data_IF_520996625035
#
_entry.id   IF_520996625035
#
_cell.length_a   1.000
_cell.length_b   1.000
_cell.length_c   1.000
_cell.angle_alpha   90.00
_cell.angle_beta   90.00
_cell.angle_gamma   90.00
#
_symmetry.space_group_name_H-M   'P 1'
#
loop_
_entity.id
_entity.type
_entity.pdbx_description
1 polymer ?
#
# COMPACT_ATOMS: atom_id res chain seq x y z
N UNK A 1 12.21 7.71 -1.69
CA UNK A 1 11.08 6.67 -1.17
C UNK A 1 11.66 6.14 -1.37
N UNK A 2 11.22 4.90 -0.24
CA UNK A 2 11.34 3.37 0.07
C UNK A 2 10.37 2.56 0.42
N UNK A 3 9.92 1.81 -0.92
CA UNK A 3 8.90 0.23 -1.15
C UNK A 3 9.34 -0.23 -0.32
N UNK A 4 10.56 -0.69 -0.07
CA UNK A 4 11.26 -1.65 0.51
C UNK A 4 10.59 -1.90 2.22
N UNK A 5 10.72 -0.43 2.90
CA UNK A 5 10.29 -0.21 4.32
C UNK A 5 9.12 -0.25 4.41
N UNK A 6 7.77 -0.21 3.58
CA UNK A 6 6.44 -0.15 3.30
C UNK A 6 6.48 -1.62 2.89
N UNK A 7 7.20 -2.48 2.43
CA UNK A 7 6.74 -4.66 2.21
C UNK A 7 6.68 -4.30 3.34
N UNK A 8 8.09 -4.33 4.21
CA UNK A 8 8.58 -4.80 5.58
C UNK A 8 7.15 -4.34 6.58
N UNK A 9 6.78 -3.47 6.45
CA UNK A 9 5.52 -2.94 7.66
C UNK A 9 4.54 -3.75 7.06
N UNK A 10 4.17 -3.64 5.92
CA UNK A 10 2.88 -4.68 5.94
C UNK A 10 2.95 -6.23 6.04
N UNK A 11 4.66 -6.74 5.90
CA UNK A 11 4.44 -7.97 5.75
C UNK A 11 4.54 -8.37 7.51
N UNK A 12 4.51 -7.30 8.22
CA UNK A 12 4.57 -7.54 9.96
C UNK A 12 3.09 -7.81 10.23
N UNK A 13 2.26 -7.38 9.64
CA UNK A 13 0.54 -7.32 9.57
C UNK A 13 0.11 -8.58 9.04
N UNK A 14 0.53 -9.46 8.23
CA UNK A 14 0.36 -10.40 7.13
C UNK A 14 1.74 -10.82 6.62
N UNK A 15 2.58 -11.99 7.25
CA UNK A 15 3.64 -12.59 6.90
C UNK A 15 2.82 -13.18 5.63
N UNK A 16 3.90 -12.95 4.68
CA UNK A 16 4.43 -13.94 3.28
C UNK A 16 3.18 -13.32 2.59
N UNK A 17 2.01 -12.64 2.76
CA UNK A 17 0.21 -12.07 2.72
C UNK A 17 0.98 -10.63 1.84
N UNK A 18 1.88 -10.64 0.92
CA UNK A 18 1.96 -9.09 0.95
C UNK A 18 2.54 -9.26 -0.49
N UNK A 19 1.51 -8.69 -1.46
CA UNK A 19 1.98 -8.37 -3.11
C UNK A 19 1.73 -7.12 -3.49
N UNK A 20 3.07 -7.00 -4.48
CA UNK A 20 2.64 -5.63 -5.86
C UNK A 20 1.91 -5.66 -6.84
N UNK A 21 0.89 -5.32 -6.68
CA UNK A 21 0.02 -5.00 -7.80
C UNK A 21 -0.59 -6.16 -8.03
N UNK A 22 -0.01 -7.01 -9.42
CA UNK A 22 -0.82 -8.41 -10.33
C UNK A 22 -0.53 -9.35 -9.52
N UNK A 23 1.36 -9.02 -9.11
CA UNK A 23 1.69 -10.28 -8.15
C UNK A 23 0.92 -11.76 -7.50
N UNK A 24 -0.20 -11.11 -7.09
CA UNK A 24 -0.86 -11.92 -6.34
C UNK A 24 -1.80 -13.01 -7.27
N UNK A 25 -1.10 -12.27 -8.63
CA UNK A 25 -2.45 -13.65 -9.20
C UNK A 25 -1.07 -14.61 -9.70
N UNK A 26 -0.05 -14.25 -9.38
CA UNK A 26 1.17 -15.62 -9.99
C UNK A 26 1.33 -16.17 -8.83
N UNK A 27 0.99 -16.50 -7.67
CA UNK A 27 1.17 -16.28 -6.80
C UNK A 27 0.19 -17.02 -6.21
N UNK A 28 -1.39 -17.81 -6.41
CA UNK A 28 -2.28 -18.57 -6.42
C UNK A 28 -2.45 -18.73 -5.31
N UNK A 29 -1.37 -20.11 -4.46
CA UNK A 29 -1.82 -20.60 -3.17
C UNK A 29 -1.04 -19.75 -1.91
N UNK A 30 -0.64 -18.78 -2.56
CA UNK A 30 -0.03 -17.78 -1.52
C UNK A 30 -1.88 -16.73 -1.52
N UNK A 31 -2.45 -16.44 -1.99
CA UNK A 31 -3.39 -15.34 -2.13
C UNK A 31 -4.35 -15.86 -1.97
N UNK A 32 -4.47 -16.77 -0.42
CA UNK A 32 -5.96 -17.04 0.29
C UNK A 32 -5.98 -15.57 1.38
N UNK A 33 -6.88 -15.56 1.33
CA UNK A 33 -7.56 -14.38 1.97
C UNK A 33 -7.49 -15.13 3.37
N UNK A 34 -6.64 -13.96 4.29
CA UNK A 34 -6.12 -12.43 4.18
C UNK A 34 -5.12 -12.20 3.35
N UNK A 35 -5.02 -11.15 2.38
CA UNK A 35 -4.02 -10.49 2.15
C UNK A 35 -3.69 -8.87 1.56
N UNK A 36 -2.74 -8.60 1.67
CA UNK A 36 -2.19 -7.46 1.20
C UNK A 36 -1.94 -7.32 -0.13
N UNK A 37 -2.53 -6.24 -1.42
CA UNK A 37 -1.69 -5.94 -2.08
C UNK A 37 -1.59 -4.43 -2.28
N UNK A 38 -0.04 -3.61 -3.06
CA UNK A 38 -0.25 -2.75 -2.83
C UNK A 38 0.79 -2.11 -4.38
N UNK A 39 0.57 -1.38 -4.38
CA UNK A 39 1.02 -0.34 -6.21
C UNK A 39 0.74 1.03 -5.65
N UNK A 40 1.66 1.40 -6.91
CA UNK A 40 2.00 2.63 -7.15
C UNK A 40 1.04 3.21 -8.02
N UNK A 41 -0.13 3.82 -8.19
CA UNK A 41 -1.23 4.63 -8.57
C UNK A 41 -0.91 6.06 -9.44
N UNK A 42 0.03 6.80 -8.94
CA UNK A 42 -0.03 8.11 -9.54
C UNK A 42 1.47 8.54 -9.17
N UNK A 43 2.06 9.26 -9.85
CA UNK A 43 3.66 10.00 -9.80
C UNK A 43 3.23 11.23 -10.57
N UNK A 44 3.51 11.96 -9.84
CA UNK A 44 3.75 13.16 -10.44
C UNK A 44 4.88 14.28 -10.07
N UNK A 45 5.90 15.39 -10.69
CA UNK A 45 6.58 15.75 -10.16
C UNK A 45 6.32 17.27 -9.19
N UNK A 46 7.67 17.80 -8.16
CA UNK A 46 6.82 18.29 -7.49
C UNK A 46 8.11 19.03 -7.14
N UNK A 47 7.94 20.49 -7.05
CA UNK A 47 9.00 21.72 -6.81
C UNK A 47 10.14 21.49 -7.47
N UNK A 48 10.57 22.87 -8.15
CA UNK A 48 11.50 22.58 -9.21
C UNK A 48 12.44 23.57 -9.20
N UNK A 49 13.47 22.89 -9.36
CA UNK A 49 14.82 24.18 -9.40
C UNK A 49 15.16 24.10 -11.10
N UNK A 50 14.99 25.21 -11.90
CA UNK A 50 16.25 25.11 -13.44
C UNK A 50 15.23 24.15 -14.06
N UNK A 51 13.91 24.05 -14.09
CA UNK A 51 13.05 23.26 -14.55
C UNK A 51 13.16 21.66 -14.21
N UNK A 52 14.05 21.59 -13.84
CA UNK A 52 14.11 19.99 -13.00
C UNK A 52 13.52 19.89 -11.59
N UNK A 53 12.38 19.14 -11.45
CA UNK A 53 11.81 18.83 -10.22
C UNK A 53 12.71 17.95 -8.92
N UNK A 54 12.86 18.39 -7.98
CA UNK A 54 13.30 18.40 -7.10
C UNK A 54 12.94 16.94 -6.22
N UNK A 55 11.39 16.69 -5.97
CA UNK A 55 11.38 15.56 -5.70
C UNK A 55 10.09 14.70 -6.63
N UNK A 56 9.48 13.63 -6.45
CA UNK A 56 8.07 12.99 -7.23
C UNK A 56 7.30 13.26 -5.94
N UNK A 57 5.79 13.16 -6.03
CA UNK A 57 4.78 12.63 -5.01
C UNK A 57 4.33 11.37 -5.60
N UNK A 58 4.39 10.45 -4.65
CA UNK A 58 4.26 9.16 -5.68
C UNK A 58 2.74 8.73 -4.74
N UNK A 59 1.94 8.46 -5.06
CA UNK A 59 0.72 7.72 -4.24
C UNK A 59 0.96 6.49 -4.23
N UNK A 60 0.76 5.42 -3.17
CA UNK A 60 0.71 3.91 -3.45
C UNK A 60 -0.50 3.95 -2.62
N UNK A 61 -1.25 2.79 -3.43
CA UNK A 61 -2.78 2.09 -3.15
C UNK A 61 -2.36 1.11 -2.39
N UNK A 62 -2.90 0.77 -0.92
CA UNK A 62 -2.78 -0.63 -0.32
C UNK A 62 -4.05 -0.95 -0.10
N UNK A 63 -4.49 -2.68 -0.57
CA UNK A 63 -5.78 -3.12 -0.84
C UNK A 63 -5.51 -4.11 0.24
N UNK A 64 -6.61 -4.03 1.29
CA UNK A 64 -6.03 -5.59 1.94
C UNK A 64 -7.47 -6.40 1.52
N UNK A 65 -7.49 -7.58 1.15
CA UNK A 65 -8.42 -8.34 1.15
C UNK A 65 -9.12 -9.17 2.64
N UNK A 66 -10.44 -9.36 2.78
CA UNK A 66 -10.63 -10.58 3.74
C UNK A 66 -12.12 -10.88 3.13
N UNK A 67 -11.95 -12.01 3.91
CA UNK A 67 -12.79 -12.96 3.63
C UNK A 67 -14.66 -12.15 4.73
N UNK A 68 -14.44 -11.52 5.57
CA UNK A 68 -14.79 -10.95 6.47
C UNK A 68 -14.47 -9.89 6.97
N UNK A 69 -15.32 -9.15 7.61
CA UNK A 69 -14.90 -7.77 8.45
C UNK A 69 -14.34 -8.16 9.73
N UNK A 70 -12.80 -7.68 9.77
CA UNK A 70 -11.83 -7.89 10.72
C UNK A 70 -11.31 -6.31 11.42
N UNK A 71 -12.32 -5.71 12.35
CA UNK A 71 -11.54 -4.52 12.68
C UNK A 71 -10.02 -4.66 13.35
N UNK A 72 -9.67 -6.09 14.10
CA UNK A 72 -8.36 -6.33 14.71
C UNK A 72 -7.86 -5.95 13.75
N UNK A 73 -7.88 -6.41 12.92
CA UNK A 73 -6.95 -6.72 11.44
C UNK A 73 -6.61 -5.24 10.68
N UNK A 74 -7.40 -4.42 10.79
CA UNK A 74 -7.50 -2.87 10.28
C UNK A 74 -6.92 -2.06 11.32
N UNK A 75 -6.89 -2.07 12.19
CA UNK A 75 -6.15 -1.45 13.15
C UNK A 75 -5.12 -1.78 13.74
N UNK A 76 -4.33 -3.53 12.96
CA UNK A 76 -3.23 -3.37 12.95
C UNK A 76 -2.55 -3.11 11.88
N UNK A 77 -3.19 -2.95 10.99
CA UNK A 77 -2.57 -2.66 9.83
C UNK A 77 -1.91 -0.93 10.10
N UNK A 78 -3.50 -0.30 10.31
CA UNK A 78 -3.45 0.95 10.47
C UNK A 78 -2.17 1.97 11.24
N UNK A 79 -1.93 1.01 12.47
CA UNK A 79 -1.56 1.17 13.64
C UNK A 79 0.26 1.16 13.12
N UNK A 80 0.46 -0.07 12.52
CA UNK A 80 1.62 -0.13 11.62
C UNK A 80 1.91 0.74 10.68
N UNK A 81 1.24 1.31 9.87
CA UNK A 81 1.66 2.50 8.67
C UNK A 81 1.95 4.00 9.46
N UNK A 82 1.07 3.67 10.74
CA UNK A 82 1.52 5.19 11.50
C UNK A 82 2.54 5.29 11.91
N UNK A 83 3.34 3.88 13.07
CA UNK A 83 4.35 3.56 13.74
C UNK A 83 5.36 4.02 12.58
N UNK A 84 5.36 3.44 11.59
CA UNK A 84 6.18 3.19 10.50
C UNK A 84 6.48 4.96 9.37
N UNK A 85 5.70 5.61 9.84
CA UNK A 85 5.93 6.95 9.35
C UNK A 85 5.33 7.28 8.03
N UNK A 86 3.81 6.30 8.43
CA UNK A 86 3.02 6.47 6.72
C UNK A 86 1.85 6.70 7.25
N UNK A 87 1.60 8.30 7.29
CA UNK A 87 -0.06 8.54 7.00
C UNK A 87 -0.71 8.09 5.78
N UNK A 88 -2.21 7.84 6.53
CA UNK A 88 -2.84 7.01 5.07
C UNK A 88 -4.00 7.90 4.83
N UNK A 89 -4.72 7.33 3.99
CA UNK A 89 -6.51 7.79 4.05
C UNK A 89 -6.92 6.33 3.77
N UNK A 90 -8.48 6.49 3.97
CA UNK A 90 -9.08 5.44 3.56
C UNK A 90 -9.85 5.49 2.55
N UNK A 91 -9.62 5.26 1.48
CA UNK A 91 -10.51 5.84 0.38
C UNK A 91 -12.15 4.70 0.14
N UNK A 92 -11.87 3.67 0.23
CA UNK A 92 -12.77 2.59 0.37
C UNK A 92 -13.25 1.69 0.78
N UNK A 93 -13.95 0.79 1.14
CA UNK A 93 -14.24 -0.08 1.32
C UNK A 93 -15.92 -1.00 0.69
N UNK A 94 -15.38 -1.64 0.16
CA UNK A 94 -16.64 -2.49 -0.28
C UNK A 94 -16.31 -4.25 -0.59
N UNK A 95 -17.60 -4.77 -1.18
CA UNK A 95 -17.62 -5.82 -1.01
C UNK A 95 -17.70 -6.38 -2.44
N UNK A 96 -16.63 -7.86 -2.83
CA UNK A 96 -16.58 -8.48 -4.32
C UNK A 96 -17.94 -9.53 -4.02
N UNK A 97 -18.02 -10.00 -5.44
CA UNK A 97 -18.94 -10.84 -5.89
C UNK A 97 -18.98 -11.34 -4.97
N UNK A 98 -18.13 -12.47 -4.36
CA UNK A 98 -17.58 -13.74 -3.69
C UNK A 98 -18.08 -13.36 -1.66
N UNK A 99 -18.02 -12.79 -1.59
CA UNK A 99 -18.19 -11.70 -0.42
C UNK A 99 -16.98 -11.22 0.33
N UNK A 100 -15.94 -11.13 -0.20
CA UNK A 100 -14.79 -10.80 0.51
C UNK A 100 -15.16 -9.31 0.17
N UNK A 101 -14.43 -8.94 1.21
CA UNK A 101 -14.13 -7.47 1.60
C UNK A 101 -12.84 -6.79 0.99
N UNK A 102 -12.82 -5.63 0.65
CA UNK A 102 -11.98 -5.10 0.00
C UNK A 102 -11.54 -3.72 1.01
N UNK A 103 -10.66 -3.38 1.51
CA UNK A 103 -10.27 -1.89 2.20
C UNK A 103 -8.93 -1.35 1.59
N UNK A 104 -9.34 -0.19 1.12
CA UNK A 104 -8.52 0.28 0.11
C UNK A 104 -7.54 1.93 0.73
N UNK A 105 -6.39 1.90 1.32
CA UNK A 105 -5.75 2.78 1.51
C UNK A 105 -5.12 3.56 0.53
N UNK A 106 -4.79 4.99 0.98
CA UNK A 106 -3.17 5.34 0.12
C UNK A 106 -2.94 6.40 0.82
N UNK A 107 -1.53 6.05 0.69
CA UNK A 107 -0.61 6.72 1.32
C UNK A 107 0.39 7.77 -0.01
N UNK A 108 1.43 8.60 0.75
CA UNK A 108 1.72 9.60 -0.68
C UNK A 108 3.28 9.35 0.19
N UNK A 109 3.94 8.93 -1.03
CA UNK A 109 5.39 9.55 -0.43
C UNK A 109 6.26 10.06 -1.38
N UNK A 110 7.54 10.56 -0.66
CA UNK A 110 8.42 11.63 -1.56
C UNK A 110 9.63 10.77 -2.44
N UNK A 111 9.84 10.89 -3.30
CA UNK A 111 11.03 10.23 -4.18
C UNK A 111 11.50 11.32 -4.80
N UNK A 112 12.62 11.84 -4.13
CA UNK A 112 13.52 12.72 -4.30
C UNK A 112 14.52 12.46 -5.80
N UNK A 113 14.88 13.70 -6.22
CA UNK A 113 15.58 13.21 -7.44
C UNK A 113 16.72 14.14 -7.05
N UNK A 114 17.78 12.29 -6.77
CA UNK A 114 19.46 12.78 -6.88
C UNK A 114 20.61 12.59 -7.48
N UNK A 115 19.85 13.80 -7.94
CA UNK A 115 21.03 14.36 -8.93
C UNK A 115 22.06 14.82 -8.57
N UNK A 116 23.08 14.31 -8.57
CA UNK A 116 24.82 15.09 -7.98
C UNK A 116 25.05 15.37 -8.90
#
# INVERSE_FOLDING_TARGET
>A
MDLSKLYQSLNSVLKDKVFYGSNVYDNEDNASMPYIVYQEVTKRPASFSDDTPNYYKVNVQITMVTKKKNRNLEKNLEQVLLNSGFAFSLLSEFKNEDKSLNRVYEITMEEFNNVS
#
